data_IF_636097216205
#
_entry.id   IF_636097216205
#
_cell.length_a   1.000
_cell.length_b   1.000
_cell.length_c   1.000
_cell.angle_alpha   90.00
_cell.angle_beta   90.00
_cell.angle_gamma   90.00
#
_symmetry.space_group_name_H-M   'P 1'
#
loop_
_entity.id
_entity.type
_entity.pdbx_description
1 polymer ?
#
# COMPACT_ATOMS: atom_id res chain seq x y z
N UNK A 1 -19.46 -28.41 -46.79
CA UNK A 1 -21.13 -27.97 -46.50
C UNK A 1 -21.75 -28.74 -45.39
N UNK A 2 -21.69 -28.49 -44.02
CA UNK A 2 -22.46 -29.10 -43.18
C UNK A 2 -22.72 -28.12 -42.09
N UNK A 3 -23.86 -27.77 -41.73
CA UNK A 3 -24.38 -26.79 -40.57
C UNK A 3 -24.24 -27.52 -39.43
N UNK A 4 -23.56 -27.41 -38.02
CA UNK A 4 -23.56 -26.70 -37.37
C UNK A 4 -24.95 -26.25 -36.32
N UNK A 5 -25.68 -26.96 -35.61
CA UNK A 5 -27.05 -26.89 -35.15
C UNK A 5 -26.40 -26.57 -33.61
N UNK A 6 -26.77 -25.41 -33.36
CA UNK A 6 -27.11 -24.47 -31.66
C UNK A 6 -27.69 -25.49 -31.30
N UNK A 7 -27.81 -26.01 -29.92
CA UNK A 7 -28.91 -26.14 -29.50
C UNK A 7 -29.37 -25.53 -28.05
N UNK A 8 -29.90 -24.62 -27.72
CA UNK A 8 -30.72 -23.59 -27.10
C UNK A 8 -30.63 -24.33 -25.43
N UNK A 9 -29.79 -23.53 -24.42
CA UNK A 9 -30.01 -23.86 -23.37
C UNK A 9 -30.94 -23.28 -22.70
N UNK A 10 -31.96 -23.61 -22.25
CA UNK A 10 -33.11 -23.73 -21.79
C UNK A 10 -32.80 -23.32 -19.93
N UNK A 11 -32.49 -22.10 -19.64
CA UNK A 11 -32.57 -21.83 -17.97
C UNK A 11 -33.37 -21.99 -17.28
N UNK A 12 -33.69 -22.55 -16.41
CA UNK A 12 -34.88 -23.29 -15.47
C UNK A 12 -34.80 -22.10 -14.60
N UNK A 13 -35.38 -21.08 -14.12
CA UNK A 13 -35.23 -20.74 -13.01
C UNK A 13 -35.75 -21.71 -11.34
N UNK A 14 -34.86 -21.71 -10.69
CA UNK A 14 -35.19 -22.45 -9.07
C UNK A 14 -35.85 -21.58 -8.87
N UNK A 15 -37.29 -21.96 -7.61
CA UNK A 15 -37.83 -21.43 -7.05
C UNK A 15 -38.10 -21.28 -5.61
N UNK A 16 -38.39 -20.00 -5.18
CA UNK A 16 -38.47 -19.31 -4.17
C UNK A 16 -38.30 -19.82 -2.57
N UNK A 17 -37.97 -20.60 -2.36
CA UNK A 17 -37.20 -20.89 -0.51
C UNK A 17 -37.86 -20.09 0.44
N UNK A 18 -38.93 -20.52 1.26
CA UNK A 18 -39.42 -19.59 1.71
C UNK A 18 -38.81 -19.02 3.00
N UNK A 19 -38.53 -17.97 3.72
CA UNK A 19 -37.33 -17.81 5.08
C UNK A 19 -38.37 -18.07 5.64
N UNK A 20 -37.28 -19.01 7.25
CA UNK A 20 -37.99 -19.45 8.04
C UNK A 20 -38.14 -18.46 9.26
N UNK A 21 -39.10 -18.86 9.97
CA UNK A 21 -40.07 -17.33 10.91
C UNK A 21 -38.83 -17.11 11.98
N UNK A 22 -38.85 -16.28 12.45
CA UNK A 22 -37.94 -15.52 13.25
C UNK A 22 -38.07 -15.76 14.95
N UNK A 23 -37.77 -15.79 15.55
CA UNK A 23 -37.21 -16.99 16.80
C UNK A 23 -37.22 -15.37 17.76
N UNK A 24 -38.53 -15.70 18.00
CA UNK A 24 -38.70 -14.04 19.56
C UNK A 24 -37.75 -14.60 20.70
N UNK A 25 -37.32 -13.92 21.14
CA UNK A 25 -36.39 -14.18 22.37
C UNK A 25 -37.39 -14.22 23.36
N UNK A 26 -37.32 -15.39 24.57
CA UNK A 26 -38.10 -15.53 25.62
C UNK A 26 -37.75 -14.81 27.18
N UNK A 27 -38.08 -14.08 27.80
CA UNK A 27 -37.72 -13.68 28.56
C UNK A 27 -36.78 -14.29 29.97
N UNK A 28 -36.09 -14.09 30.23
CA UNK A 28 -34.68 -14.24 31.01
C UNK A 28 -35.73 -14.02 32.72
N UNK A 29 -35.44 -15.18 34.03
CA UNK A 29 -36.32 -15.36 34.84
C UNK A 29 -35.27 -14.65 35.89
N UNK A 30 -36.35 -13.71 36.36
CA UNK A 30 -35.95 -12.80 37.67
C UNK A 30 -35.07 -13.75 38.87
N UNK A 31 -33.60 -12.63 38.62
CA UNK A 31 -32.90 -13.25 40.35
C UNK A 31 -33.35 -13.29 41.54
N UNK A 32 -33.14 -13.78 42.73
CA UNK A 32 -34.25 -14.01 43.68
C UNK A 32 -32.77 -13.46 44.73
N UNK A 33 -33.64 -12.50 45.36
CA UNK A 33 -33.10 -11.25 46.41
C UNK A 33 -31.90 -11.96 47.39
N UNK A 34 -31.50 -11.47 47.71
CA UNK A 34 -30.24 -11.81 48.77
C UNK A 34 -30.52 -11.50 50.18
N UNK A 35 -30.61 -11.80 51.30
CA UNK A 35 -30.79 -11.24 52.42
C UNK A 35 -30.14 -10.53 52.75
N UNK A 36 -30.62 -9.23 53.32
CA UNK A 36 -30.27 -8.20 54.05
C UNK A 36 -29.17 -8.60 55.65
N UNK A 37 -28.23 -8.42 55.80
CA UNK A 37 -26.96 -8.88 57.27
C UNK A 37 -26.60 -7.58 57.93
N UNK A 38 -27.63 -7.67 58.96
CA UNK A 38 -26.90 -6.33 59.58
C UNK A 38 -25.49 -6.24 60.33
N UNK A 39 -24.65 -5.60 60.11
CA UNK A 39 -23.94 -5.12 61.19
C UNK A 39 -22.52 -6.28 61.40
N UNK A 40 -21.52 -5.69 61.36
CA UNK A 40 -20.17 -5.44 62.55
C UNK A 40 -19.29 -4.07 61.92
N UNK A 41 -19.47 -3.67 62.66
CA UNK A 41 -18.41 -2.53 62.70
C UNK A 41 -16.92 -2.93 63.17
N UNK A 42 -16.14 -3.18 62.38
CA UNK A 42 -14.66 -3.07 62.35
C UNK A 42 -13.74 -2.19 61.73
N UNK A 43 -13.81 -1.16 62.44
CA UNK A 43 -13.06 0.43 61.57
C UNK A 43 -11.23 -0.52 61.44
N UNK A 44 -11.23 -0.83 60.75
CA UNK A 44 -9.40 -0.95 60.24
C UNK A 44 -9.14 -0.13 59.44
N UNK A 45 -8.55 0.92 59.74
CA UNK A 45 -7.85 1.65 58.88
C UNK A 45 -6.85 1.32 58.39
N UNK A 46 -6.79 0.70 57.12
CA UNK A 46 -6.23 0.32 55.92
C UNK A 46 -5.36 1.44 55.54
N UNK A 47 -4.17 2.17 55.38
CA UNK A 47 -3.37 3.31 55.27
C UNK A 47 -3.11 2.27 53.74
N UNK A 48 -4.35 2.66 52.63
CA UNK A 48 -3.82 2.11 51.01
C UNK A 48 -3.19 2.60 50.97
N UNK A 49 -1.36 2.89 50.52
CA UNK A 49 -0.47 2.74 49.18
C UNK A 49 -1.29 2.78 48.07
N UNK A 50 -1.76 3.58 47.38
CA UNK A 50 -2.33 3.62 46.04
C UNK A 50 -0.92 3.52 44.99
N UNK A 51 -0.72 2.43 44.05
CA UNK A 51 0.71 2.24 43.51
C UNK A 51 -0.02 3.64 42.66
N UNK A 52 0.98 4.57 42.51
CA UNK A 52 0.96 5.56 41.56
C UNK A 52 1.32 4.78 40.29
N UNK A 53 0.38 4.43 39.71
CA UNK A 53 0.73 4.02 38.18
C UNK A 53 1.74 4.81 37.07
N UNK A 54 3.18 5.06 36.95
CA UNK A 54 3.74 5.24 36.58
C UNK A 54 3.32 5.37 35.22
N UNK A 55 2.58 6.33 34.48
CA UNK A 55 2.12 5.93 33.05
C UNK A 55 3.32 6.04 32.02
N UNK A 56 3.56 5.00 31.24
CA UNK A 56 4.71 4.76 30.36
C UNK A 56 4.61 6.30 29.46
N UNK A 57 5.51 7.01 29.45
CA UNK A 57 5.53 7.79 28.26
C UNK A 57 4.76 7.63 27.11
N UNK A 58 3.69 7.69 26.71
CA UNK A 58 3.18 7.74 25.16
C UNK A 58 4.54 7.95 24.61
N UNK A 59 5.30 6.51 23.42
CA UNK A 59 6.05 7.28 22.55
C UNK A 59 5.69 8.07 21.33
N UNK A 60 6.04 8.91 21.45
CA UNK A 60 5.85 10.06 20.22
C UNK A 60 5.86 8.98 19.11
N UNK A 61 5.15 9.28 18.19
CA UNK A 61 4.85 8.72 16.91
C UNK A 61 5.97 9.27 16.08
N UNK A 62 6.18 8.28 14.98
CA UNK A 62 8.09 8.85 14.53
C UNK A 62 7.55 9.66 13.62
N UNK A 63 8.37 11.33 13.46
CA UNK A 63 7.79 12.04 12.71
C UNK A 63 8.70 11.73 11.29
N UNK A 64 8.57 12.88 10.22
CA UNK A 64 9.23 12.62 8.69
C UNK A 64 10.90 12.68 9.21
N UNK A 65 11.40 13.36 9.97
CA UNK A 65 12.94 13.41 10.39
C UNK A 65 13.38 11.86 10.32
N UNK A 66 12.13 11.26 11.53
CA UNK A 66 12.50 9.67 11.40
C UNK A 66 12.63 8.96 10.54
N UNK A 67 11.33 9.01 9.54
CA UNK A 67 11.24 8.30 8.71
C UNK A 67 12.45 8.23 7.54
N UNK A 68 13.06 9.55 7.13
CA UNK A 68 14.25 9.83 7.04
C UNK A 68 15.22 8.95 6.92
N UNK A 69 16.13 9.02 8.13
CA UNK A 69 16.89 8.53 9.00
C UNK A 69 16.19 6.80 8.76
N UNK A 70 15.39 6.65 9.12
CA UNK A 70 15.00 5.07 9.00
C UNK A 70 14.69 4.86 7.20
N UNK A 71 14.56 5.59 6.52
CA UNK A 71 14.66 5.19 4.75
C UNK A 71 16.31 5.08 4.60
N UNK A 72 17.20 6.28 5.07
CA UNK A 72 18.97 5.69 4.77
C UNK A 72 19.42 4.46 5.62
N UNK A 73 19.00 4.17 6.56
CA UNK A 73 19.49 3.46 7.11
C UNK A 73 18.77 1.67 6.81
N UNK A 74 17.39 1.94 6.32
CA UNK A 74 17.04 0.53 5.99
C UNK A 74 16.85 -0.03 4.63
N UNK A 75 16.70 1.02 3.91
CA UNK A 75 16.20 1.06 1.80
C UNK A 75 17.47 0.93 1.57
N UNK A 76 17.47 -0.38 0.59
CA UNK A 76 18.48 -0.41 -0.52
C UNK A 76 17.98 -1.52 -1.36
N UNK A 77 18.26 -1.10 -2.41
CA UNK A 77 19.32 0.08 -3.10
C UNK A 77 18.69 1.71 -3.23
N UNK A 78 19.10 2.57 -2.70
CA UNK A 78 18.88 3.79 -2.81
C UNK A 78 19.27 4.44 -3.86
N UNK A 79 18.40 5.58 -4.11
CA UNK A 79 18.82 6.97 -5.05
C UNK A 79 19.60 8.24 -4.44
N UNK A 80 20.16 8.55 -4.93
CA UNK A 80 20.80 10.18 -4.58
C UNK A 80 20.25 11.06 -5.89
N UNK A 81 19.61 11.59 -5.86
CA UNK A 81 18.74 12.76 -6.61
C UNK A 81 19.41 13.92 -6.14
N UNK A 82 20.21 15.14 -6.73
CA UNK A 82 20.45 15.97 -6.51
C UNK A 82 19.38 16.95 -6.13
N UNK A 83 19.51 17.97 -5.22
CA UNK A 83 18.77 19.26 -4.50
C UNK A 83 17.44 19.75 -5.38
N UNK A 84 18.10 20.09 -6.69
CA UNK A 84 17.60 20.75 -7.40
C UNK A 84 16.17 19.45 -8.08
N UNK A 85 16.65 18.67 -8.25
CA UNK A 85 15.55 17.79 -8.84
C UNK A 85 14.91 16.63 -7.38
N UNK A 86 15.47 17.24 -6.10
CA UNK A 86 14.31 16.78 -5.02
C UNK A 86 12.99 17.85 -5.15
N UNK A 87 14.09 19.03 -5.57
CA UNK A 87 12.19 19.96 -5.37
C UNK A 87 11.93 20.21 -6.27
N UNK A 88 12.30 19.70 -7.70
CA UNK A 88 11.18 19.73 -9.01
C UNK A 88 10.43 18.33 -8.70
N UNK A 89 10.59 17.30 -8.26
CA UNK A 89 9.74 16.13 -8.02
C UNK A 89 8.80 16.23 -6.99
N UNK A 90 9.13 17.23 -5.78
CA UNK A 90 8.35 17.66 -4.40
C UNK A 90 7.29 19.21 -5.31
N UNK A 91 7.84 19.42 -6.07
CA UNK A 91 6.78 20.29 -6.66
C UNK A 91 5.68 20.00 -7.82
N UNK A 92 6.50 18.95 -8.59
CA UNK A 92 5.54 18.01 -9.16
C UNK A 92 4.34 16.70 -8.94
N UNK A 93 4.99 16.74 -7.61
CA UNK A 93 3.58 15.90 -6.16
C UNK A 93 2.39 16.85 -6.04
N UNK A 94 2.83 18.54 -5.60
CA UNK A 94 1.86 19.21 -5.56
C UNK A 94 0.85 19.54 -6.61
N UNK A 95 1.82 19.81 -7.67
CA UNK A 95 0.78 19.72 -9.07
C UNK A 95 0.16 19.00 -9.46
N UNK A 96 0.44 18.10 -9.25
CA UNK A 96 -0.24 16.31 -9.33
C UNK A 96 -1.60 16.34 -8.82
N UNK A 97 -1.25 16.68 -7.34
CA UNK A 97 -2.68 16.64 -6.73
C UNK A 97 -3.97 17.43 -6.71
N UNK A 98 -2.89 18.94 -7.19
CA UNK A 98 -3.82 19.98 -7.35
C UNK A 98 -4.53 19.58 -9.04
N UNK A 99 -4.15 19.40 -9.69
CA UNK A 99 -4.80 18.78 -11.18
C UNK A 99 -5.82 17.67 -10.99
N UNK A 100 -5.89 16.80 -9.72
CA UNK A 100 -6.45 15.77 -9.67
C UNK A 100 -7.56 16.22 -8.77
N UNK A 101 -7.37 17.44 -8.55
CA UNK A 101 -8.67 18.00 -7.35
C UNK A 101 -8.26 18.20 -6.29
N UNK A 102 -7.52 17.27 -5.73
CA UNK A 102 -7.47 16.67 -4.17
C UNK A 102 -6.44 18.30 -3.33
N UNK A 103 -6.86 18.67 -2.77
CA UNK A 103 -6.56 19.66 -1.79
C UNK A 103 -5.89 19.12 -0.75
N UNK A 104 -4.41 19.05 -0.30
CA UNK A 104 -4.31 18.26 1.07
C UNK A 104 -4.91 18.78 2.32
N UNK A 105 -5.20 17.82 3.14
CA UNK A 105 -5.74 18.61 4.30
C UNK A 105 -4.93 18.67 5.80
N UNK A 106 -3.60 19.08 5.09
CA UNK A 106 -2.63 19.40 6.14
C UNK A 106 -1.39 18.17 5.46
N UNK A 107 0.01 18.38 6.12
CA UNK A 107 0.98 17.66 5.71
C UNK A 107 0.90 16.17 6.00
N UNK A 108 1.37 15.33 5.00
CA UNK A 108 0.85 14.01 4.57
C UNK A 108 2.57 13.21 4.29
N UNK A 109 2.54 11.85 4.42
CA UNK A 109 3.40 11.53 3.15
C UNK A 109 2.51 10.95 2.36
N UNK A 110 3.76 10.97 1.30
CA UNK A 110 3.44 10.94 -0.29
C UNK A 110 4.28 9.99 -0.68
N UNK A 111 4.16 8.63 -1.61
CA UNK A 111 4.80 8.40 -2.61
C UNK A 111 5.02 8.38 -3.84
N UNK A 112 5.67 9.55 -4.55
CA UNK A 112 5.70 9.75 -5.88
C UNK A 112 6.66 8.40 -6.84
N UNK A 113 6.21 8.30 -8.07
CA UNK A 113 6.86 6.97 -8.79
C UNK A 113 6.90 7.64 -10.31
N UNK A 114 8.44 7.97 -10.67
CA UNK A 114 8.41 8.78 -12.18
C UNK A 114 8.96 6.68 -12.75
N UNK A 115 7.39 7.12 -13.95
CA UNK A 115 7.37 5.60 -14.78
C UNK A 115 8.64 5.47 -15.95
N UNK A 116 8.96 7.20 -16.12
CA UNK A 116 10.02 7.15 -17.28
C UNK A 116 11.37 6.02 -17.62
N UNK A 117 11.47 5.81 -18.99
CA UNK A 117 11.99 4.22 -18.80
C UNK A 117 13.42 4.97 -18.52
N UNK A 118 13.96 6.27 -18.71
CA UNK A 118 15.23 6.52 -18.16
C UNK A 118 15.46 6.82 -16.50
N UNK A 119 14.34 6.66 -15.57
CA UNK A 119 14.39 7.49 -14.44
C UNK A 119 13.85 5.70 -13.59
N UNK A 120 12.46 5.61 -13.46
CA UNK A 120 12.49 4.39 -12.79
C UNK A 120 12.76 4.56 -11.15
N UNK A 121 11.89 5.55 -10.70
CA UNK A 121 12.24 5.33 -9.66
C UNK A 121 10.63 5.95 -8.58
N UNK A 122 11.24 5.49 -7.01
CA UNK A 122 10.21 5.86 -6.68
C UNK A 122 10.80 7.46 -5.54
N UNK A 123 10.18 8.27 -4.88
CA UNK A 123 10.64 9.36 -4.27
C UNK A 123 9.55 9.07 -3.32
N UNK A 124 10.12 9.20 -2.11
CA UNK A 124 9.08 9.28 -0.31
C UNK A 124 9.54 10.90 0.17
N UNK A 125 8.21 11.87 0.20
CA UNK A 125 7.89 12.79 0.40
C UNK A 125 6.91 13.45 1.33
N UNK A 126 7.56 14.12 2.48
CA UNK A 126 6.49 14.50 3.68
C UNK A 126 6.18 16.01 2.82
N UNK A 127 4.28 15.96 2.41
CA UNK A 127 3.95 16.94 1.63
C UNK A 127 3.89 18.43 2.83
N UNK A 128 5.00 18.84 3.07
CA UNK A 128 4.47 20.44 4.05
C UNK A 128 4.56 21.28 2.58
N UNK A 129 4.95 22.61 3.14
CA UNK A 129 5.37 24.28 2.65
C UNK A 129 6.32 24.50 2.77
N UNK A 130 7.73 24.29 2.04
CA UNK A 130 7.94 23.58 0.68
C UNK A 130 8.09 21.76 1.31
N UNK A 131 7.38 21.11 0.23
CA UNK A 131 7.44 19.65 0.53
C UNK A 131 9.15 18.83 0.58
N UNK A 132 9.27 18.21 1.71
CA UNK A 132 10.59 17.71 2.45
C UNK A 132 10.66 16.51 1.66
N UNK A 133 11.77 16.08 0.72
CA UNK A 133 12.47 15.26 0.02
C UNK A 133 12.42 14.12 1.38
N UNK A 134 12.60 12.99 1.38
CA UNK A 134 12.72 11.81 2.30
C UNK A 134 13.69 10.36 2.23
N UNK A 135 13.45 10.24 1.02
CA UNK A 135 14.35 9.17 0.21
C UNK A 135 14.12 8.73 -0.76
N UNK A 136 15.15 7.99 -1.71
CA UNK A 136 14.12 7.82 -3.18
C UNK A 136 15.27 6.13 -3.40
N UNK A 137 14.30 5.08 -3.49
CA UNK A 137 14.84 4.03 -4.54
C UNK A 137 14.20 3.77 -5.41
N UNK A 138 15.11 2.63 -6.23
CA UNK A 138 14.87 2.16 -7.66
C UNK A 138 13.73 1.38 -8.06
N UNK A 139 12.16 1.44 -9.41
CA UNK A 139 11.17 0.85 -9.21
C UNK A 139 11.61 0.06 -10.30
N UNK A 140 10.75 -0.41 -10.46
CA UNK A 140 10.04 -1.59 -11.83
C UNK A 140 8.53 -1.36 -12.26
N UNK A 141 8.56 -0.48 -13.17
CA UNK A 141 7.13 0.04 -13.77
C UNK A 141 6.96 -0.91 -15.19
N UNK A 142 5.42 -0.97 -15.88
CA UNK A 142 5.24 -1.49 -17.03
C UNK A 142 5.98 -1.54 -17.87
N UNK A 143 6.59 -2.67 -18.84
CA UNK A 143 7.23 -2.87 -19.79
C UNK A 143 6.60 -2.21 -21.31
N UNK A 144 6.26 -1.61 -22.10
CA UNK A 144 6.11 -1.47 -23.19
C UNK A 144 7.10 -2.34 -24.33
N UNK A 145 5.71 -2.83 -25.36
CA UNK A 145 6.73 -3.86 -26.24
C UNK A 145 6.57 -5.01 -26.43
N UNK A 146 5.62 -5.69 -25.22
CA UNK A 146 5.47 -7.10 -24.73
C UNK A 146 3.99 -7.34 -24.50
N UNK A 147 3.60 -7.79 -24.83
CA UNK A 147 1.96 -8.84 -24.85
C UNK A 147 2.04 -9.00 -23.20
N UNK A 148 0.62 -8.62 -23.02
CA UNK A 148 0.05 -8.49 -22.05
C UNK A 148 0.67 -7.82 -20.44
N UNK A 149 1.56 -6.85 -21.39
CA UNK A 149 2.39 -5.48 -20.53
C UNK A 149 1.45 -4.21 -20.50
N UNK A 150 0.83 -3.81 -19.55
CA UNK A 150 0.07 -2.43 -19.53
C UNK A 150 1.46 -1.44 -19.07
N UNK A 151 1.52 -0.23 -19.79
CA UNK A 151 1.73 1.07 -19.63
C UNK A 151 1.27 1.39 -18.27
N UNK A 152 2.18 1.21 -16.95
CA UNK A 152 1.91 1.98 -15.88
C UNK A 152 0.88 3.60 -15.72
N UNK A 153 -0.23 3.65 -15.23
CA UNK A 153 -1.42 4.56 -15.40
C UNK A 153 -0.61 5.75 -14.98
N UNK A 154 -0.31 7.01 -15.45
CA UNK A 154 -0.19 8.34 -14.58
C UNK A 154 -1.36 8.81 -13.87
N UNK A 155 -1.32 9.44 -13.07
CA UNK A 155 -2.20 10.07 -12.24
C UNK A 155 -1.91 10.12 -10.41
N UNK A 156 -3.08 10.80 -9.99
CA UNK A 156 -3.00 10.29 -8.17
C UNK A 156 -3.68 9.50 -7.89
N UNK A 157 -2.87 7.98 -7.65
CA UNK A 157 -4.40 7.09 -6.70
C UNK A 157 -4.58 7.24 -5.25
N UNK A 158 -5.65 6.50 -4.82
CA UNK A 158 -5.67 7.05 -3.61
C UNK A 158 -6.09 5.59 -2.61
N UNK A 159 -4.59 5.28 -1.89
CA UNK A 159 -4.84 3.68 -0.99
C UNK A 159 -5.88 4.10 0.48
N UNK A 160 -6.98 2.92 -0.10
CA UNK A 160 -8.03 3.06 0.97
C UNK A 160 -8.40 1.48 0.80
N UNK A 161 -9.40 1.43 1.86
CA UNK A 161 -10.29 0.29 2.19
C UNK A 161 -10.93 -0.15 1.14
N UNK A 162 -11.40 0.31 0.05
CA UNK A 162 -12.24 0.19 -0.76
C UNK A 162 -11.63 -0.91 -1.69
N UNK A 163 -10.49 -0.92 -1.54
CA UNK A 163 -9.86 -2.06 -2.57
C UNK A 163 -8.64 -2.64 -1.47
N UNK A 164 -8.86 -3.53 -0.53
CA UNK A 164 -8.22 -4.15 0.24
C UNK A 164 -7.27 -4.52 -0.50
N UNK A 165 -5.83 -4.15 0.56
CA UNK A 165 -4.44 -4.79 0.50
C UNK A 165 -4.32 -6.15 0.47
N UNK A 166 -3.71 -7.13 0.36
CA UNK A 166 -3.35 -8.48 0.65
C UNK A 166 -1.70 -8.59 1.22
N UNK A 167 -1.64 -9.66 1.30
CA UNK A 167 0.06 -10.39 1.40
C UNK A 167 0.55 -11.43 1.29
N UNK A 168 1.26 -11.31 0.35
CA UNK A 168 2.59 -12.21 -0.74
C UNK A 168 2.46 -13.41 -0.02
N UNK A 169 2.05 -14.77 -0.80
CA UNK A 169 2.16 -16.06 -0.12
C UNK A 169 3.15 -16.92 0.11
N UNK A 170 4.25 -15.90 -1.25
CA UNK A 170 5.64 -16.57 -1.30
C UNK A 170 5.64 -17.54 -2.07
N UNK A 171 4.79 -17.85 -2.78
CA UNK A 171 4.58 -19.25 -3.76
C UNK A 171 5.53 -18.07 -5.02
N UNK A 172 6.25 -19.48 -5.63
CA UNK A 172 6.50 -19.55 -6.78
C UNK A 172 5.58 -19.81 -8.20
N UNK A 173 5.64 -18.83 -9.06
CA UNK A 173 5.28 -19.18 -10.15
C UNK A 173 5.79 -20.49 -10.95
N UNK A 174 5.44 -20.59 -12.55
CA UNK A 174 6.49 -21.75 -13.39
C UNK A 174 7.32 -21.48 -13.81
N UNK A 175 7.68 -19.75 -13.40
CA UNK A 175 9.15 -19.46 -14.15
C UNK A 175 10.13 -19.39 -12.50
N UNK A 176 9.65 -20.29 -11.79
CA UNK A 176 10.46 -20.18 -10.22
C UNK A 176 10.62 -18.93 -9.75
N UNK A 177 9.56 -17.73 -9.90
CA UNK A 177 9.45 -16.56 -9.34
C UNK A 177 8.59 -16.21 -8.78
N UNK A 178 9.20 -15.50 -7.00
CA UNK A 178 8.41 -14.93 -6.53
C UNK A 178 7.48 -13.77 -6.72
N UNK A 179 6.52 -13.83 -7.18
CA UNK A 179 5.99 -12.63 -8.13
C UNK A 179 5.49 -11.43 -7.04
N UNK A 180 5.14 -11.41 -6.07
CA UNK A 180 4.66 -10.69 -4.77
C UNK A 180 6.10 -10.23 -3.89
N UNK A 181 7.20 -10.80 -3.91
CA UNK A 181 8.01 -10.75 -2.78
C UNK A 181 8.16 -11.97 -2.13
N UNK A 182 8.88 -12.18 -1.17
CA UNK A 182 8.97 -13.27 0.11
C UNK A 182 7.32 -13.51 0.67
N UNK A 183 7.28 -14.24 1.22
CA UNK A 183 5.60 -14.43 2.43
C UNK A 183 5.70 -13.47 3.33
N UNK A 184 4.66 -12.82 3.33
CA UNK A 184 4.29 -12.13 3.62
C UNK A 184 4.29 -10.46 4.13
N UNK A 185 4.95 -10.13 2.30
CA UNK A 185 5.26 -8.81 2.43
C UNK A 185 4.45 -8.04 1.77
N UNK A 186 3.84 -6.86 2.17
CA UNK A 186 2.39 -6.18 2.05
C UNK A 186 2.07 -5.83 0.37
N UNK A 187 1.34 -6.22 -0.66
CA UNK A 187 0.56 -5.99 -1.80
C UNK A 187 -0.50 -4.78 -1.26
N UNK A 188 0.12 -3.24 -2.08
CA UNK A 188 -0.78 -2.30 -1.72
C UNK A 188 -1.51 -2.21 -3.15
N UNK A 189 -3.18 -2.15 -3.26
CA UNK A 189 -3.85 -2.07 -4.37
C UNK A 189 -4.63 -1.01 -4.16
N UNK A 190 -4.54 -0.61 -5.76
CA UNK A 190 -5.30 1.15 -5.96
C UNK A 190 -6.19 0.97 -6.58
N UNK A 191 -7.17 -0.51 -6.80
CA UNK A 191 -7.88 -1.55 -7.93
C UNK A 191 -7.95 -1.08 -9.16
N UNK A 192 -9.03 -1.13 -9.88
CA UNK A 192 -9.04 -1.48 -11.26
C UNK A 192 -9.02 -0.14 -11.83
N UNK A 193 -7.81 0.30 -12.60
CA UNK A 193 -7.42 1.87 -13.56
C UNK A 193 -7.37 1.19 -14.86
N UNK A 194 -7.62 2.21 -15.51
CA UNK A 194 -7.72 2.74 -17.30
C UNK A 194 -5.75 2.80 -17.66
N UNK A 195 -5.42 1.87 -18.46
CA UNK A 195 -3.73 2.26 -18.76
C UNK A 195 -3.86 1.32 -20.27
N UNK A 196 -3.15 2.36 -20.92
CA UNK A 196 -2.58 1.84 -22.60
C UNK A 196 -2.47 0.53 -22.61
N UNK A 197 -2.63 -0.64 -23.21
CA UNK A 197 -1.78 -1.46 -23.74
C UNK A 197 -0.10 -1.63 -23.98
N UNK A 198 0.86 -2.00 -23.41
CA UNK A 198 1.74 -1.65 -23.88
C UNK A 198 2.07 -2.82 -25.57
N UNK A 199 1.42 -3.07 -25.77
CA UNK A 199 0.97 -4.14 -27.26
C UNK A 199 0.44 -4.11 -27.97
N UNK A 200 -0.09 -4.76 -29.20
CA UNK A 200 -0.81 -4.23 -30.28
C UNK A 200 -1.09 -2.52 -30.90
N UNK A 201 -2.45 -2.29 -30.57
CA UNK A 201 -2.31 -0.90 -31.52
C UNK A 201 -2.40 0.35 -29.91
N UNK A 202 -1.88 0.23 -28.37
CA UNK A 202 -1.67 0.84 -27.46
C UNK A 202 -2.88 0.93 -27.12
N UNK A 203 -4.21 0.07 -27.39
CA UNK A 203 -5.78 1.03 -26.82
C UNK A 203 -5.68 0.94 -25.74
N UNK A 204 -6.28 1.96 -25.20
CA UNK A 204 -6.79 1.98 -23.15
C UNK A 204 -7.63 0.74 -22.62
N UNK A 205 -7.12 0.29 -21.60
CA UNK A 205 -7.95 -1.56 -21.12
C UNK A 205 -7.90 -1.04 -19.79
N UNK A 206 -8.75 -2.07 -19.26
CA UNK A 206 -8.73 -2.23 -17.37
C UNK A 206 -6.97 -3.15 -16.98
N UNK A 207 -6.80 -2.74 -16.17
CA UNK A 207 -5.83 -3.01 -15.39
C UNK A 207 -6.16 -3.03 -14.05
N UNK A 208 -5.86 -3.69 -13.05
CA UNK A 208 -5.33 -3.72 -11.32
C UNK A 208 -4.23 -3.07 -11.08
N UNK A 209 -3.96 -1.74 -10.53
CA UNK A 209 -2.73 -1.45 -9.91
C UNK A 209 -2.51 -1.41 -8.78
N UNK A 210 -1.06 -2.19 -8.82
CA UNK A 210 -0.50 -2.70 -7.16
C UNK A 210 0.68 -2.06 -7.75
N UNK A 211 1.38 -2.23 -6.26
CA UNK A 211 2.73 -1.40 -5.43
C UNK A 211 3.30 -2.50 -4.72
N UNK A 212 4.37 -3.37 -4.74
CA UNK A 212 4.30 -4.64 -4.15
C UNK A 212 6.13 -4.93 -4.18
N UNK A 213 6.37 -5.68 -3.51
CA UNK A 213 7.97 -5.85 -3.63
C UNK A 213 7.75 -7.17 -4.64
N UNK A 214 9.48 -7.16 -5.50
CA UNK A 214 10.06 -8.40 -6.16
C UNK A 214 10.65 -9.18 -5.45
N UNK A 215 10.87 -10.32 -6.52
CA UNK A 215 11.65 -11.48 -5.94
C UNK A 215 12.95 -11.00 -5.96
N UNK A 216 13.32 -11.03 -4.65
CA UNK A 216 14.75 -10.38 -4.28
C UNK A 216 15.90 -11.30 -4.48
N UNK A 217 15.49 -12.54 -4.81
CA UNK A 217 16.96 -13.19 -5.20
C UNK A 217 17.16 -13.40 -7.14
N UNK A 218 15.84 -13.50 -7.89
CA UNK A 218 16.36 -13.30 -8.77
C UNK A 218 15.80 -11.79 -9.72
N UNK A 219 14.92 -10.89 -9.55
CA UNK A 219 14.65 -9.73 -10.14
C UNK A 219 14.73 -8.24 -9.37
N UNK A 220 14.94 -8.42 -8.22
CA UNK A 220 15.75 -6.90 -7.14
C UNK A 220 16.19 -6.32 -8.42
N UNK A 221 17.64 -7.14 -8.57
CA UNK A 221 18.98 -6.84 -9.38
C UNK A 221 18.34 -5.71 -10.81
N UNK A 222 16.75 -5.91 -11.05
CA UNK A 222 16.25 -5.39 -12.30
C UNK A 222 15.56 -4.42 -11.96
N UNK A 223 15.13 -4.05 -10.59
CA UNK A 223 14.82 -2.46 -10.29
C UNK A 223 15.87 -1.56 -10.83
N UNK A 224 15.07 -0.06 -11.44
CA UNK A 224 15.25 0.62 -12.21
C UNK A 224 15.22 0.86 -13.56
N UNK A 225 14.57 -0.58 -14.26
CA UNK A 225 14.15 -0.73 -15.56
C UNK A 225 12.67 -1.29 -15.36
N UNK A 226 12.13 -0.82 -16.22
CA UNK A 226 10.63 -1.36 -16.82
C UNK A 226 10.46 -2.46 -16.88
N UNK A 227 9.73 -3.21 -16.30
CA UNK A 227 9.80 -4.48 -16.60
C UNK A 227 8.42 -5.62 -15.67
N UNK A 228 7.80 -4.31 -15.25
CA UNK A 228 6.81 -5.59 -14.88
C UNK A 228 5.09 -5.54 -16.47
N UNK A 229 3.99 -5.98 -15.50
CA UNK A 229 3.13 -6.01 -16.69
C UNK A 229 2.16 -5.26 -16.50
N UNK A 230 2.84 -3.79 -15.69
CA UNK A 230 2.07 -2.41 -15.27
C UNK A 230 1.91 -2.00 -13.81
N UNK A 231 2.22 -2.97 -13.03
CA UNK A 231 2.26 -2.75 -11.58
C UNK A 231 3.74 -1.97 -10.79
N UNK A 232 3.42 -1.79 -9.72
CA UNK A 232 4.72 -0.83 -9.35
C UNK A 232 5.58 -1.82 -8.67
N UNK A 233 6.82 -2.20 -8.65
CA UNK A 233 7.80 -3.08 -8.06
C UNK A 233 8.52 -2.21 -7.47
N UNK A 234 8.76 -2.64 -5.70
CA UNK A 234 9.64 -1.99 -5.44
C UNK A 234 10.52 -2.85 -4.83
N UNK A 235 11.79 -2.03 -3.72
CA UNK A 235 12.59 -2.99 -2.77
C UNK A 235 12.17 -3.83 -2.04
N UNK A 236 12.53 -4.91 -1.73
CA UNK A 236 11.54 -5.58 -0.75
C UNK A 236 12.23 -4.71 0.23
N UNK A 237 13.21 -4.04 0.41
CA UNK A 237 12.93 -3.60 2.01
C UNK A 237 12.63 -1.78 2.36
N UNK A 238 12.16 -1.16 1.14
CA UNK A 238 11.26 -0.36 0.83
C UNK A 238 9.69 -0.81 1.55
N UNK A 239 9.26 -1.75 0.71
CA UNK A 239 8.26 -2.52 0.79
C UNK A 239 8.07 -2.66 2.19
N UNK A 240 8.97 -3.43 3.32
CA UNK A 240 9.10 -3.75 4.75
C UNK A 240 8.85 -1.90 5.63
N UNK A 241 9.76 -1.09 5.05
CA UNK A 241 9.46 0.13 5.73
C UNK A 241 8.28 0.86 5.77
N UNK A 242 7.79 1.12 4.56
CA UNK A 242 6.15 1.74 4.03
C UNK A 242 5.12 0.24 4.83
N UNK A 243 5.50 -0.61 5.22
CA UNK A 243 4.36 -1.34 5.57
C UNK A 243 4.25 -1.02 7.57
N UNK A 244 5.62 -1.64 8.00
CA UNK A 244 6.01 -1.22 9.40
C UNK A 244 5.85 0.37 10.17
N UNK A 245 5.75 1.55 8.74
CA UNK A 245 5.55 2.75 9.83
C UNK A 245 4.26 3.07 8.98
N UNK A 246 3.20 2.18 8.30
CA UNK A 246 2.21 2.81 8.00
C UNK A 246 2.01 4.06 6.64
N UNK A 247 3.08 4.25 6.45
CA UNK A 247 3.30 5.27 5.44
C UNK A 247 2.26 6.25 4.75
N UNK A 248 1.60 4.90 3.36
CA UNK A 248 0.19 5.12 3.00
C UNK A 248 -1.28 4.92 3.63
N UNK A 249 -1.05 4.53 5.12
CA UNK A 249 -2.35 4.22 6.10
C UNK A 249 -3.42 4.45 6.22
N UNK A 250 -3.29 5.96 6.43
CA UNK A 250 -4.22 7.05 6.76
C UNK A 250 -5.64 6.27 7.69
N UNK A 251 -6.23 5.77 6.09
CA UNK A 251 -7.33 5.12 5.92
C UNK A 251 -7.79 3.90 6.79
N UNK A 252 -6.28 3.28 6.87
CA UNK A 252 -6.25 2.02 7.78
C UNK A 252 -6.16 1.81 9.07
N UNK A 253 -4.83 3.17 9.51
CA UNK A 253 -5.14 3.74 10.69
C UNK A 253 -6.74 3.78 11.48
N UNK A 254 -7.27 4.87 10.84
CA UNK A 254 -8.16 5.46 11.24
C UNK A 254 -9.32 4.08 11.55
N UNK A 255 -9.35 3.05 10.60
CA UNK A 255 -10.22 1.87 10.63
C UNK A 255 -9.49 1.05 11.60
N UNK A 256 -8.64 0.82 11.83
CA UNK A 256 -7.68 0.23 13.26
C UNK A 256 -7.99 0.57 14.55
N UNK A 257 -8.06 2.42 14.61
CA UNK A 257 -8.55 3.11 15.66
C UNK A 257 -9.81 2.98 16.29
N UNK A 258 -11.13 2.58 15.35
CA UNK A 258 -12.46 2.93 15.47
C UNK A 258 -12.96 1.72 15.38
N UNK A 259 -12.63 0.47 14.90
CA UNK A 259 -13.12 -0.75 14.97
C UNK A 259 -12.17 -2.12 15.22
N UNK A 260 -12.17 -2.27 14.27
CA UNK A 260 -10.94 -3.71 14.50
C UNK A 260 -9.94 -3.57 13.16
N UNK A 261 -8.62 -3.55 13.93
CA UNK A 261 -7.21 -3.71 13.11
C UNK A 261 -8.06 -4.52 12.06
N UNK A 262 -7.53 -3.91 10.45
CA UNK A 262 -7.59 -5.13 9.28
C UNK A 262 -6.44 -5.71 9.30
N UNK A 263 -6.52 -7.16 8.57
CA UNK A 263 -6.04 -8.39 9.27
C UNK A 263 -4.56 -7.99 8.50
N UNK A 264 -4.82 -7.31 7.70
CA UNK A 264 -2.53 -6.95 6.65
C UNK A 264 -1.94 -6.28 7.64
N UNK A 265 -2.99 -5.17 8.65
CA UNK A 265 -1.83 -4.05 9.12
C UNK A 265 -0.86 -5.36 10.42
N UNK A 266 0.59 -5.00 10.28
CA UNK A 266 1.42 -6.46 11.44
C UNK A 266 0.93 -5.21 12.75
N UNK A 267 1.15 -6.40 13.60
CA UNK A 267 0.85 -6.22 15.16
C UNK A 267 2.05 -5.67 15.83
N UNK A 268 2.98 -5.52 15.24
CA UNK A 268 4.29 -4.59 15.92
C UNK A 268 4.60 -3.87 14.79
N UNK A 269 3.37 -2.73 14.40
CA UNK A 269 3.94 -2.20 13.24
C UNK A 269 4.31 -0.53 14.42
N UNK A 270 4.95 0.53 13.64
CA UNK A 270 5.06 1.42 14.86
C UNK A 270 4.57 2.96 13.82
N UNK A 271 3.06 3.24 13.26
CA UNK A 271 2.66 3.93 12.34
C UNK A 271 3.18 5.54 12.91
N UNK A 272 3.19 6.24 11.52
CA UNK A 272 3.66 7.53 11.91
C UNK A 272 2.70 8.59 11.94
N UNK A 273 3.20 9.49 12.48
CA UNK A 273 2.13 11.09 12.19
C UNK A 273 2.18 11.74 10.98
N UNK A 274 0.58 11.49 11.07
CA UNK A 274 0.69 12.12 9.20
C UNK A 274 0.87 11.31 8.54
N UNK A 275 0.35 9.68 8.41
CA UNK A 275 0.36 8.94 7.69
C UNK A 275 -0.60 9.39 6.27
N UNK A 276 -0.03 9.07 5.24
CA UNK A 276 -0.65 9.62 3.83
C UNK A 276 -1.55 8.41 3.29
N UNK A 277 -2.22 8.65 1.86
CA UNK A 277 -3.26 7.79 1.24
C UNK A 277 -2.72 8.24 -0.41
N UNK A 278 -1.87 8.85 -0.79
CA UNK A 278 -1.41 8.94 -2.05
C UNK A 278 -0.29 8.35 -2.84
N UNK A 279 -0.68 7.97 -3.72
CA UNK A 279 0.65 7.25 -4.86
C UNK A 279 0.26 8.00 -6.19
N UNK A 280 1.12 9.36 -6.44
CA UNK A 280 1.31 9.81 -7.45
C UNK A 280 2.38 9.16 -8.70
N UNK A 281 1.76 9.16 -9.47
CA UNK A 281 2.90 8.62 -10.98
C UNK A 281 2.60 9.26 -12.18
N UNK A 282 4.08 9.84 -11.90
CA UNK A 282 4.10 11.04 -13.01
C UNK A 282 5.22 10.16 -14.63
N UNK A 283 5.51 10.83 -15.76
CA UNK A 283 6.38 10.46 -16.72
C UNK A 283 7.20 11.83 -16.75
N UNK A 284 8.37 11.55 -16.51
CA UNK A 284 9.31 12.93 -16.86
C UNK A 284 10.07 13.18 -18.74
N UNK A 285 9.54 12.44 -19.22
CA UNK A 285 9.63 12.21 -20.49
C UNK A 285 11.09 12.28 -20.90
N UNK A 286 12.40 12.21 -20.48
CA UNK A 286 13.32 12.18 -20.11
C UNK A 286 14.23 11.98 -21.34
N UNK A 287 15.13 12.34 -22.46
CA UNK A 287 15.56 12.20 -23.19
C UNK A 287 17.11 11.48 -22.95
N UNK A 288 17.43 11.60 -21.44
CA UNK A 288 18.61 10.91 -21.23
C UNK A 288 18.26 10.52 -19.91
N UNK A 289 19.13 9.06 -19.56
CA UNK A 289 18.72 8.67 -17.97
C UNK A 289 20.04 9.66 -17.20
N UNK A 290 19.19 10.20 -16.02
CA UNK A 290 20.10 11.25 -15.24
C UNK A 290 21.15 10.60 -14.65
N UNK A 291 22.35 10.72 -14.06
CA UNK A 291 23.39 9.98 -13.62
C UNK A 291 22.64 9.71 -12.56
N UNK A 292 21.93 10.16 -11.27
CA UNK A 292 21.56 10.01 -10.13
C UNK A 292 19.99 8.42 -10.18
N UNK A 293 19.86 8.28 -11.42
CA UNK A 293 19.10 7.18 -11.84
C UNK A 293 19.82 5.63 -11.59
N UNK A 294 19.46 4.59 -11.10
CA UNK A 294 19.85 3.36 -11.09
C UNK A 294 20.28 3.07 -12.71
N UNK A 295 21.65 2.46 -12.84
CA UNK A 295 22.05 2.21 -13.69
C UNK A 295 21.24 1.51 -14.97
N UNK A 296 21.22 1.86 -16.47
CA UNK A 296 20.59 1.07 -17.28
C UNK A 296 21.22 -0.83 -17.15
N UNK A 297 21.00 -1.35 -16.99
CA UNK A 297 21.41 -2.84 -17.11
C UNK A 297 20.88 -3.56 -18.81
N UNK A 298 22.07 -4.11 -19.09
CA UNK A 298 21.76 -4.80 -20.46
C UNK A 298 20.76 -5.64 -20.34
N UNK A 299 19.90 -5.65 -21.55
CA UNK A 299 19.17 -6.46 -21.73
C UNK A 299 19.45 -7.77 -21.92
N UNK A 300 19.55 -8.93 -20.55
CA UNK A 300 19.77 -10.33 -20.55
C UNK A 300 18.56 -10.74 -21.58
N UNK A 301 19.54 -11.24 -22.98
CA UNK A 301 18.90 -11.79 -24.13
C UNK A 301 18.25 -13.06 -23.47
N UNK A 302 17.06 -13.30 -24.04
CA UNK A 302 16.65 -14.64 -24.43
C UNK A 302 17.48 -15.54 -24.06
N UNK A 303 17.22 -17.10 -23.53
CA UNK A 303 18.12 -18.02 -23.57
C UNK A 303 17.38 -18.94 -25.07
#
# INVERSE_FOLDING_TARGET
>A
MFPLRLCPMRYRPRGAGALPPVAVPRPCPARPALPAWRGFLCRIALAGLLPLAAGQPAQAQPGPQDVARAFSAEVSPVLAPPAEEQARYGALAVEALRAAGITPLGPQFVLMVDRDVNVQAALLYWLSQPPVFLGAAPVSTGRVGQFDHFETPIGVFTHSLANPDFRAEGTRNANGILGYGIKGMRVYDFGWQTANKGWGNHAPATMRLQMHATDPYRLEQRLGTAQSKGCIRIPATLNRLIDRLGLLDADYELAAALVTPPWVLLRDRTPVAGAGRYLIIVDTVRANRPPWAAPAKPEQGKP
#
